data_IF_814961221073
#
_entry.id   IF_814961221073
#
_cell.length_a   1.000
_cell.length_b   1.000
_cell.length_c   1.000
_cell.angle_alpha   90.00
_cell.angle_beta   90.00
_cell.angle_gamma   90.00
#
_symmetry.space_group_name_H-M   'P 1'
#
loop_
_entity.id
_entity.type
_entity.pdbx_description
1 polymer ?
#
# COMPACT_ATOMS: atom_id res chain seq x y z
N UNK A 1 -46.32 -1.22 5.77
CA UNK A 1 -45.76 -0.46 4.36
C UNK A 1 -44.48 -0.96 4.07
N UNK A 2 -44.04 -1.91 2.82
CA UNK A 2 -42.70 -2.45 2.53
C UNK A 2 -42.06 -1.16 1.27
N UNK A 3 -41.07 -1.06 1.20
CA UNK A 3 -40.10 -0.75 0.00
C UNK A 3 -38.60 -0.74 0.00
N UNK A 4 -37.68 -1.97 0.16
CA UNK A 4 -37.10 -1.79 -0.94
C UNK A 4 -35.88 -0.64 -0.82
N UNK A 5 -34.56 -0.84 -0.37
CA UNK A 5 -33.31 -0.09 -0.40
C UNK A 5 -32.76 -0.78 -1.99
N UNK A 6 -33.02 0.15 -3.07
CA UNK A 6 -32.59 -0.32 -4.57
C UNK A 6 -31.53 1.09 -4.49
N UNK A 7 -30.20 0.16 -4.91
CA UNK A 7 -29.09 1.09 -5.22
C UNK A 7 -29.40 2.71 -6.03
N UNK A 8 -29.56 3.66 -5.47
CA UNK A 8 -29.41 4.60 -6.27
C UNK A 8 -28.32 5.58 -5.10
N UNK A 9 -27.31 6.30 -6.06
CA UNK A 9 -26.56 7.10 -5.51
C UNK A 9 -27.36 8.82 -5.38
N UNK A 10 -27.45 9.04 -4.50
CA UNK A 10 -28.31 10.51 -4.52
C UNK A 10 -27.70 11.50 -4.70
N UNK A 11 -27.94 11.91 -5.82
CA UNK A 11 -27.40 12.99 -6.18
C UNK A 11 -28.79 14.46 -5.73
N UNK A 12 -28.64 14.34 -4.47
CA UNK A 12 -29.34 15.43 -3.59
C UNK A 12 -28.96 15.99 -2.51
N UNK A 13 -27.42 15.20 -2.23
CA UNK A 13 -27.18 16.22 -0.67
C UNK A 13 -27.22 17.72 -0.94
N UNK A 14 -27.78 18.29 -0.12
CA UNK A 14 -27.70 19.35 0.22
C UNK A 14 -26.27 20.24 0.64
N UNK A 15 -25.78 21.01 0.31
CA UNK A 15 -24.09 21.77 0.43
C UNK A 15 -24.23 21.51 2.51
N UNK A 16 -25.03 21.72 2.78
CA UNK A 16 -24.93 21.14 4.59
C UNK A 16 -24.63 19.66 4.67
N UNK A 17 -25.50 18.66 4.03
CA UNK A 17 -25.29 17.68 4.38
C UNK A 17 -23.99 16.90 3.74
N UNK A 18 -23.45 17.60 2.86
CA UNK A 18 -21.92 17.17 2.37
C UNK A 18 -20.66 17.72 3.40
N UNK A 19 -20.98 19.11 4.25
CA UNK A 19 -20.17 19.78 5.27
C UNK A 19 -20.42 18.90 6.34
N UNK A 20 -21.71 18.40 6.59
CA UNK A 20 -21.56 17.58 7.97
C UNK A 20 -20.95 16.38 7.65
N UNK A 21 -20.95 15.82 6.68
CA UNK A 21 -20.00 14.62 6.39
C UNK A 21 -18.48 14.74 5.97
N UNK A 22 -18.31 16.40 5.31
CA UNK A 22 -16.60 16.32 5.62
C UNK A 22 -16.54 16.61 7.55
N UNK A 23 -17.39 17.51 8.05
CA UNK A 23 -16.91 17.77 9.43
C UNK A 23 -16.95 16.01 10.43
N UNK A 24 -17.55 15.26 9.75
CA UNK A 24 -17.62 14.22 10.46
C UNK A 24 -16.70 12.93 10.35
N UNK A 25 -16.43 13.41 9.08
CA UNK A 25 -14.76 12.69 8.74
C UNK A 25 -13.61 13.03 8.94
N UNK A 26 -13.82 14.73 9.15
CA UNK A 26 -12.18 15.42 9.64
C UNK A 26 -12.42 15.18 11.25
N UNK A 27 -13.76 15.26 11.95
CA UNK A 27 -13.31 14.54 13.39
C UNK A 27 -13.21 12.92 13.89
N UNK A 28 -13.11 12.29 12.61
CA UNK A 28 -13.12 10.42 13.35
C UNK A 28 -11.67 10.24 12.52
N UNK A 29 -11.06 11.66 11.92
CA UNK A 29 -9.22 10.85 11.81
C UNK A 29 -8.33 12.07 12.38
N UNK A 30 -8.41 12.24 13.58
CA UNK A 30 -7.27 13.20 14.68
C UNK A 30 -6.24 11.96 15.21
N UNK A 31 -5.80 11.32 14.57
CA UNK A 31 -4.22 10.54 15.52
C UNK A 31 -3.54 11.80 15.43
N UNK A 32 -3.26 11.97 16.89
CA UNK A 32 -2.38 12.95 16.91
C UNK A 32 -1.03 12.76 16.61
N UNK A 33 -0.03 13.23 16.36
CA UNK A 33 1.35 12.87 16.36
C UNK A 33 1.94 12.42 17.33
N UNK A 34 2.00 13.12 18.11
CA UNK A 34 1.71 12.63 19.56
C UNK A 34 2.04 11.06 19.90
N UNK A 35 0.47 10.81 19.97
CA UNK A 35 -0.19 9.67 20.29
C UNK A 35 0.42 8.29 19.02
N UNK A 36 1.81 8.78 18.41
CA UNK A 36 1.66 7.49 17.35
C UNK A 36 3.22 7.33 17.68
N UNK A 37 3.55 6.02 18.52
CA UNK A 37 4.88 5.65 18.38
C UNK A 37 5.59 5.99 17.05
N UNK A 38 7.04 6.79 16.90
CA UNK A 38 7.55 6.92 15.02
C UNK A 38 7.54 4.94 15.06
N UNK A 39 7.73 4.32 15.54
CA UNK A 39 7.94 2.75 15.31
C UNK A 39 5.99 2.44 14.22
N UNK A 40 5.42 2.82 15.32
CA UNK A 40 3.73 2.58 14.71
C UNK A 40 3.46 3.03 13.07
N UNK A 41 4.03 4.85 13.16
CA UNK A 41 3.95 5.27 12.11
C UNK A 41 4.27 4.19 11.04
N UNK A 42 5.22 3.85 10.62
CA UNK A 42 5.46 2.87 9.69
C UNK A 42 4.94 1.41 9.64
N UNK A 43 4.42 0.77 10.54
CA UNK A 43 3.63 -0.45 10.64
C UNK A 43 2.21 -0.76 10.03
N UNK A 44 1.55 0.16 9.43
CA UNK A 44 0.31 -0.45 8.46
C UNK A 44 0.38 -0.87 7.56
N UNK A 45 -0.83 -1.73 7.07
CA UNK A 45 -1.72 -2.38 6.24
C UNK A 45 -0.95 -1.49 4.78
N UNK A 46 -1.77 -0.64 5.05
CA UNK A 46 -1.43 0.62 3.64
C UNK A 46 0.12 1.25 3.71
N UNK A 47 1.43 1.11 4.55
CA UNK A 47 2.73 1.14 4.13
C UNK A 47 3.46 -0.33 3.02
N UNK A 48 2.90 -0.91 3.84
CA UNK A 48 3.07 -2.44 3.12
C UNK A 48 2.65 -2.46 1.69
N UNK A 49 0.80 -2.18 1.47
CA UNK A 49 0.73 -2.34 0.08
C UNK A 49 1.15 -1.33 -0.91
N UNK A 50 1.40 -0.20 -0.32
CA UNK A 50 2.02 0.64 -0.80
C UNK A 50 3.54 0.32 -1.38
N UNK A 51 4.37 -0.25 -0.66
CA UNK A 51 5.45 -0.77 -1.30
C UNK A 51 5.53 -1.91 -1.93
N UNK A 52 4.71 -2.99 -2.02
CA UNK A 52 4.43 -3.95 -3.14
C UNK A 52 3.87 -2.82 -4.15
N UNK A 53 2.83 -2.49 -4.29
CA UNK A 53 2.58 -1.46 -5.38
C UNK A 53 3.65 -1.14 -6.24
N UNK A 54 5.02 -0.43 -5.71
CA UNK A 54 6.16 0.41 -5.84
C UNK A 54 7.00 -0.95 -6.63
N UNK A 55 7.03 -2.13 -6.04
CA UNK A 55 7.57 -3.41 -6.53
C UNK A 55 7.75 -3.72 -7.59
N UNK A 56 5.66 -3.72 -7.74
CA UNK A 56 5.26 -4.30 -8.90
C UNK A 56 5.29 -3.12 -10.11
N UNK A 57 5.39 -1.97 -10.02
CA UNK A 57 6.06 -0.68 -10.72
C UNK A 57 7.62 -1.06 -11.17
N UNK A 58 7.88 -0.94 -10.68
CA UNK A 58 9.93 -0.92 -10.77
C UNK A 58 10.25 -1.94 -11.68
N UNK A 59 9.94 -3.38 -11.12
CA UNK A 59 9.74 -4.52 -11.79
C UNK A 59 9.23 -4.55 -13.65
N UNK A 60 8.30 -3.86 -14.07
CA UNK A 60 7.94 -3.60 -15.10
C UNK A 60 9.58 -3.25 -16.04
N UNK A 61 10.01 -2.60 -15.45
CA UNK A 61 11.65 -2.15 -16.45
C UNK A 61 12.51 -3.41 -16.04
N UNK A 62 11.85 -4.81 -15.87
CA UNK A 62 13.05 -6.09 -16.49
C UNK A 62 12.27 -6.86 -17.20
N UNK A 63 12.40 -6.26 -18.53
CA UNK A 63 11.67 -7.00 -19.54
C UNK A 63 12.38 -7.77 -20.22
N UNK A 64 13.78 -8.44 -19.47
CA UNK A 64 14.64 -9.23 -20.63
C UNK A 64 14.38 -10.77 -19.70
N UNK A 65 14.96 -11.47 -20.49
CA UNK A 65 14.84 -13.15 -20.26
C UNK A 65 15.92 -13.80 -19.62
N UNK A 66 15.39 -14.52 -18.27
CA UNK A 66 16.97 -15.34 -17.43
C UNK A 66 17.41 -16.34 -18.10
N UNK A 67 18.24 -17.22 -17.33
CA UNK A 67 18.57 -18.41 -18.63
C UNK A 67 17.70 -19.60 -18.69
N UNK A 68 16.15 -19.82 -18.02
CA UNK A 68 15.58 -20.60 -17.95
C UNK A 68 14.55 -19.69 -19.26
N UNK A 69 15.34 -18.61 -19.86
CA UNK A 69 14.00 -17.87 -20.70
C UNK A 69 12.84 -16.78 -20.17
N UNK A 70 12.79 -17.06 -18.67
CA UNK A 70 11.71 -16.39 -17.80
C UNK A 70 11.82 -14.58 -17.46
N UNK A 71 10.79 -13.79 -18.33
CA UNK A 71 11.02 -12.74 -17.90
C UNK A 71 11.46 -12.33 -16.51
N UNK A 72 12.24 -11.78 -15.95
CA UNK A 72 12.89 -11.03 -14.63
C UNK A 72 12.11 -10.04 -13.88
N UNK A 73 10.89 -9.52 -15.05
CA UNK A 73 9.88 -9.01 -14.37
C UNK A 73 9.06 -9.89 -13.24
N UNK A 74 8.48 -11.20 -13.84
CA UNK A 74 7.49 -12.24 -13.77
C UNK A 74 8.44 -13.16 -12.19
N UNK A 75 9.96 -13.49 -12.52
CA UNK A 75 10.48 -13.97 -11.86
C UNK A 75 10.21 -13.46 -10.09
N UNK A 76 10.81 -11.79 -10.21
CA UNK A 76 10.81 -10.61 -9.25
C UNK A 76 9.18 -10.15 -8.26
N UNK A 77 8.58 -10.31 -9.50
CA UNK A 77 7.39 -10.32 -8.99
C UNK A 77 6.67 -11.66 -8.14
N UNK A 78 7.03 -13.05 -8.56
CA UNK A 78 7.01 -14.20 -7.89
C UNK A 78 7.23 -13.69 -6.72
N UNK A 79 8.51 -13.87 -6.30
CA UNK A 79 9.93 -13.77 -5.23
C UNK A 79 9.04 -12.41 -4.36
N UNK A 80 8.61 -11.37 -4.79
CA UNK A 80 7.91 -11.07 -3.84
C UNK A 80 6.43 -10.85 -3.38
N UNK A 81 5.96 -11.42 -4.65
CA UNK A 81 5.13 -12.67 -3.67
C UNK A 81 4.72 -13.05 -2.84
N UNK A 82 6.03 -14.37 -2.75
CA UNK A 82 5.88 -14.82 -1.78
C UNK A 82 6.74 -15.13 -0.61
N UNK A 83 7.39 -13.19 -0.20
CA UNK A 83 7.77 -12.89 0.68
C UNK A 83 6.20 -12.46 1.52
N UNK A 84 5.86 -11.49 0.72
CA UNK A 84 4.56 -10.62 1.36
C UNK A 84 3.09 -11.75 1.84
N UNK A 85 3.68 -13.19 1.31
CA UNK A 85 2.34 -14.26 1.96
C UNK A 85 3.27 -14.90 2.79
N UNK A 86 4.49 -15.10 2.67
CA UNK A 86 5.49 -15.51 4.22
C UNK A 86 5.52 -14.88 4.98
N UNK A 87 4.93 -13.44 5.36
CA UNK A 87 5.20 -12.43 6.34
C UNK A 87 3.78 -11.70 6.16
N UNK A 88 2.56 -12.34 6.14
CA UNK A 88 0.85 -12.28 5.73
C UNK A 88 0.74 -12.21 7.25
N UNK A 89 1.05 -12.74 8.62
CA UNK A 89 0.58 -12.79 9.26
C UNK A 89 1.69 -12.71 10.67
N UNK A 90 2.55 -11.94 10.29
CA UNK A 90 3.15 -11.39 11.51
C UNK A 90 2.89 -10.55 11.94
N UNK A 91 2.52 -10.34 13.50
CA UNK A 91 2.44 -9.23 14.21
C UNK A 91 3.26 -8.30 14.66
N UNK A 92 4.80 -9.05 15.32
CA UNK A 92 5.32 -7.81 15.81
C UNK A 92 5.59 -6.82 15.44
N UNK A 93 5.38 -5.79 15.57
CA UNK A 93 6.11 -4.46 14.95
C UNK A 93 7.22 -4.03 14.44
N UNK A 94 8.02 -4.55 15.60
CA UNK A 94 9.89 -4.35 14.86
C UNK A 94 10.13 -4.87 13.55
N UNK A 95 9.37 -6.15 13.23
CA UNK A 95 9.75 -7.12 12.48
C UNK A 95 8.96 -6.32 10.60
N UNK A 96 7.76 -5.85 10.97
CA UNK A 96 7.43 -5.52 10.26
C UNK A 96 7.65 -3.98 9.64
N UNK A 97 7.94 -3.39 10.43
CA UNK A 97 8.92 -2.05 10.17
C UNK A 97 9.89 -2.08 9.70
N UNK A 98 11.25 -3.31 10.07
CA UNK A 98 12.32 -3.48 9.45
C UNK A 98 12.11 -4.25 7.94
N UNK A 99 11.24 -4.93 7.72
CA UNK A 99 10.43 -5.54 6.72
C UNK A 99 10.34 -4.51 5.62
N UNK A 100 9.49 -3.26 6.18
CA UNK A 100 8.68 -2.47 5.52
C UNK A 100 9.92 -1.26 4.76
N UNK A 101 11.05 -1.07 5.91
CA UNK A 101 12.15 0.17 5.53
C UNK A 101 13.09 -0.56 5.05
N UNK A 102 13.89 -1.70 4.96
CA UNK A 102 14.55 -2.32 3.88
C UNK A 102 13.96 -3.00 2.76
N UNK A 103 13.03 -3.03 2.60
CA UNK A 103 12.68 -3.33 1.27
C UNK A 103 11.81 -1.74 0.47
N UNK A 104 11.70 -0.57 1.08
CA UNK A 104 11.84 0.68 0.57
C UNK A 104 13.09 0.93 0.13
N UNK A 105 14.32 0.68 1.21
CA UNK A 105 15.71 1.02 0.44
C UNK A 105 16.16 0.18 -1.02
N UNK A 106 15.82 -1.05 -0.84
CA UNK A 106 16.22 -1.97 -1.70
C UNK A 106 15.13 -1.26 -3.10
N UNK A 107 14.29 -1.03 -2.69
CA UNK A 107 13.08 -0.79 -3.94
C UNK A 107 13.87 0.75 -4.75
N UNK A 108 14.18 1.85 -3.90
CA UNK A 108 14.46 3.28 -3.85
C UNK A 108 16.59 2.83 -4.75
N UNK A 109 17.08 1.98 -4.41
CA UNK A 109 18.03 1.97 -4.82
C UNK A 109 18.22 1.37 -6.39
N UNK A 110 17.42 0.26 -6.64
CA UNK A 110 17.07 -0.09 -8.03
C UNK A 110 16.23 1.03 -8.81
N UNK A 111 15.51 1.55 -8.34
CA UNK A 111 14.75 2.70 -9.14
C UNK A 111 15.75 3.68 -9.51
N UNK A 112 17.26 4.22 -8.84
CA UNK A 112 17.91 4.63 -8.64
C UNK A 112 18.54 4.61 -10.19
N UNK A 113 18.66 3.10 -10.34
CA UNK A 113 19.93 2.29 -10.75
C UNK A 113 18.95 2.58 -12.50
N UNK A 114 17.72 1.68 -12.55
CA UNK A 114 16.74 2.17 -13.16
C UNK A 114 16.76 3.05 -14.51
N UNK A 115 16.12 4.52 -13.22
CA UNK A 115 16.15 5.50 -14.11
C UNK A 115 17.63 6.26 -14.60
N UNK A 116 19.21 5.69 -14.42
CA UNK A 116 20.02 5.68 -14.79
C UNK A 116 20.69 5.03 -16.22
N UNK A 117 19.52 4.58 -16.89
CA UNK A 117 20.08 4.24 -17.36
C UNK A 117 18.56 4.77 -18.73
#
# INVERSE_FOLDING_TARGET
MKRHVSGGYLYDASDADVADVIDSNLAKKRIRKEDLNPLQVLTTRREALSLYRDILRVTRAFVYPDNDGRLWRDVLRESARQEYEAARFEQDPEIINRLIVVGRDAVSQVTDKVRLN
#
